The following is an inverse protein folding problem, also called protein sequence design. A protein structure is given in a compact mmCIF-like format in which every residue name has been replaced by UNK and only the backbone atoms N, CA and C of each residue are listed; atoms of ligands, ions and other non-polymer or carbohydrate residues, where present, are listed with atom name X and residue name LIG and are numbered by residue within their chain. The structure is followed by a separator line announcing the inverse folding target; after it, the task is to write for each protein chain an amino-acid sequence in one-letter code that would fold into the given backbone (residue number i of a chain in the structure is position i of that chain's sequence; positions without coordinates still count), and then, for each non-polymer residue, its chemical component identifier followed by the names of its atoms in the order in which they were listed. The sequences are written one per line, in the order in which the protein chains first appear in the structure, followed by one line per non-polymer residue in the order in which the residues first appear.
data_IF_192171409285
#
_entry.id   IF_192171409285
#
_cell.length_a   1.000
_cell.length_b   1.000
_cell.length_c   1.000
_cell.angle_alpha   90.00
_cell.angle_beta   90.00
_cell.angle_gamma   90.00
#
_symmetry.space_group_name_H-M   'P 1'
#
loop_
_entity.id
_entity.type
_entity.pdbx_description
1 polymer ?
#
# COMPACT_ATOMS: atom_id res chain seq x y z
N UNK A 1 -10.38 -9.91 8.90
CA UNK A 1 -9.56 -10.51 7.69
C UNK A 1 -8.01 -9.81 8.43
N UNK A 2 -7.37 -9.53 9.46
CA UNK A 2 -6.18 -9.44 9.79
C UNK A 2 -5.29 -10.53 9.33
N UNK A 3 -5.69 -11.91 10.20
CA UNK A 3 -4.81 -12.62 10.42
C UNK A 3 -4.76 -13.54 9.30
N UNK A 4 -5.75 -13.48 8.02
CA UNK A 4 -5.21 -14.11 6.91
C UNK A 4 -4.73 -12.98 5.32
N UNK A 5 -4.94 -11.57 5.91
CA UNK A 5 -3.97 -10.50 5.56
C UNK A 5 -2.90 -10.57 5.63
N UNK A 6 -2.40 -11.33 6.94
CA UNK A 6 -0.90 -10.93 7.53
C UNK A 6 -0.09 -12.07 6.65
N UNK A 7 -0.94 -13.25 6.96
CA UNK A 7 -0.64 -14.80 6.01
C UNK A 7 -0.20 -14.66 4.58
N UNK A 8 -0.96 -13.47 3.87
CA UNK A 8 -0.70 -13.45 2.20
C UNK A 8 0.09 -12.56 2.10
N UNK A 9 0.98 -11.70 3.35
CA UNK A 9 1.50 -10.70 2.98
C UNK A 9 2.77 -11.49 3.56
N UNK A 10 2.86 -12.48 4.41
CA UNK A 10 4.15 -13.18 4.26
C UNK A 10 4.46 -14.44 3.84
N UNK A 11 3.24 -15.01 2.81
CA UNK A 11 3.45 -15.63 1.65
C UNK A 11 3.94 -15.05 0.72
N UNK A 12 3.82 -13.86 0.27
CA UNK A 12 4.12 -13.06 -0.57
C UNK A 12 5.48 -12.96 -0.60
N UNK A 13 5.47 -12.58 0.60
CA UNK A 13 7.41 -12.50 0.71
C UNK A 13 8.50 -13.76 0.65
N UNK A 14 7.79 -14.78 0.85
CA UNK A 14 8.69 -15.92 0.44
C UNK A 14 8.00 -17.12 -1.17
N UNK A 15 9.30 -16.81 -1.91
CA UNK A 15 8.90 -17.14 -3.23
C UNK A 15 8.39 -18.46 -3.41
N UNK A 16 8.99 -19.38 -2.70
CA UNK A 16 7.89 -20.62 -2.54
C UNK A 16 6.64 -21.02 -2.12
N UNK A 17 5.96 -19.40 -1.69
CA UNK A 17 4.48 -19.84 -0.74
C UNK A 17 4.26 -19.02 -1.98
N UNK A 18 4.68 -17.76 -2.76
CA UNK A 18 3.76 -17.22 -3.39
C UNK A 18 2.54 -17.35 -4.02
N UNK A 19 2.42 -18.65 -4.53
CA UNK A 19 1.24 -19.67 -5.62
C UNK A 19 0.35 -19.82 -4.25
N UNK A 20 0.47 -19.36 -2.94
CA UNK A 20 -0.58 -19.92 -1.54
C UNK A 20 -0.83 -18.98 -0.75
N UNK A 21 -0.16 -17.74 -1.41
CA UNK A 21 -0.72 -16.26 -1.13
C UNK A 21 -1.93 -15.99 -1.52
N UNK A 22 -2.34 -15.85 -2.69
CA UNK A 22 -3.84 -15.82 -3.61
C UNK A 22 -4.91 -16.16 -2.57
N UNK A 23 -5.08 -17.79 -1.71
CA UNK A 23 -6.10 -18.31 -0.86
C UNK A 23 -5.99 -17.74 0.59
N UNK A 24 -4.97 -16.95 0.95
CA UNK A 24 -5.25 -15.79 1.73
C UNK A 24 -5.24 -14.53 1.59
N UNK A 25 -5.21 -14.13 0.51
CA UNK A 25 -5.87 -12.75 0.35
C UNK A 25 -7.29 -13.45 -0.10
N UNK A 26 -7.62 -14.26 -1.30
CA UNK A 26 -9.18 -14.53 -1.01
C UNK A 26 -10.05 -14.32 0.45
N UNK A 27 -9.42 -14.77 1.30
CA UNK A 27 -10.14 -14.72 2.93
C UNK A 27 -10.30 -13.84 3.14
N UNK A 28 -8.89 -12.67 3.21
CA UNK A 28 -8.87 -11.40 3.77
C UNK A 28 -10.19 -10.67 3.37
N UNK A 29 -9.96 -10.59 1.37
CA UNK A 29 -10.92 -10.22 0.98
C UNK A 29 -12.20 -10.02 1.12
N UNK A 30 -12.40 -11.19 1.55
CA UNK A 30 -13.74 -11.25 2.02
C UNK A 30 -14.64 -11.23 3.06
N UNK A 31 -13.55 -10.94 4.18
CA UNK A 31 -13.80 -10.22 5.91
C UNK A 31 -13.95 -8.76 5.75
N UNK A 32 -12.81 -8.62 4.98
CA UNK A 32 -12.79 -6.82 4.54
C UNK A 32 -14.75 -6.25 3.65
N UNK A 33 -14.74 -7.30 2.61
CA UNK A 33 -16.16 -6.81 2.33
C UNK A 33 -17.31 -6.56 3.52
N UNK A 34 -17.29 -7.97 4.35
CA UNK A 34 -18.01 -8.06 5.64
C UNK A 34 -17.85 -6.92 6.44
N UNK A 35 -16.75 -6.49 6.84
CA UNK A 35 -16.45 -5.36 7.81
C UNK A 35 -16.55 -3.81 6.92
N UNK A 36 -16.80 -3.58 5.75
CA UNK A 36 -17.27 -2.46 5.14
C UNK A 36 -18.90 -2.47 4.85
N UNK A 37 -19.95 -3.75 5.00
CA UNK A 37 -21.04 -3.76 5.17
C UNK A 37 -21.55 -2.58 6.22
N UNK A 38 -20.19 -2.53 7.61
CA UNK A 38 -20.77 -2.16 8.65
C UNK A 38 -20.35 -0.38 8.82
N UNK A 39 -18.79 -0.43 8.32
CA UNK A 39 -17.93 1.07 8.16
C UNK A 39 -18.11 1.03 6.63
N UNK A 40 -18.86 1.33 5.20
CA UNK A 40 -18.59 1.46 3.97
C UNK A 40 -17.08 2.56 3.82
N UNK A 41 -16.81 3.86 4.88
CA UNK A 41 -15.97 4.66 4.34
C UNK A 41 -14.97 4.19 5.05
N UNK A 42 -14.73 3.30 5.62
CA UNK A 42 -13.13 2.74 6.65
C UNK A 42 -12.19 3.00 5.54
N UNK A 43 -10.69 4.09 5.22
CA UNK A 43 -10.08 4.10 5.09
C UNK A 43 -8.95 2.59 4.80
N UNK A 44 -8.87 2.50 5.93
CA UNK A 44 -8.10 1.29 6.53
C UNK A 44 -8.69 0.26 5.83
N UNK A 45 -10.00 -0.25 5.64
CA UNK A 45 -10.49 -1.59 5.33
C UNK A 45 -10.76 -1.94 3.76
N UNK A 46 -11.49 -0.10 3.32
CA UNK A 46 -10.59 0.12 1.93
C UNK A 46 -9.34 -0.31 1.10
N UNK A 47 -8.53 0.65 1.68
CA UNK A 47 -7.29 0.14 0.82
C UNK A 47 -6.37 -1.59 1.25
N UNK A 48 -6.98 -2.06 2.22
CA UNK A 48 -6.20 -3.29 2.05
C UNK A 48 -6.83 -4.25 1.16
N UNK A 49 -8.65 -4.25 1.24
CA UNK A 49 -9.44 -4.99 0.28
C UNK A 49 -8.69 -4.09 -1.19
N UNK A 50 -8.62 -3.23 -1.38
CA UNK A 50 -7.35 -3.19 -2.76
C UNK A 50 -6.51 -3.60 -2.65
N UNK A 51 -5.50 -3.97 -1.85
CA UNK A 51 -3.71 -4.60 -2.07
C UNK A 51 -4.72 -6.01 -2.07
N UNK A 52 -5.76 -6.92 -2.06
CA UNK A 52 -5.63 -7.93 -1.72
C UNK A 52 -6.34 -7.94 -3.52
N UNK A 53 -7.03 -7.37 -4.13
CA UNK A 53 -7.40 -7.28 -5.45
C UNK A 53 -6.68 -6.98 -6.20
N UNK A 54 -5.30 -6.29 -5.93
CA UNK A 54 -4.53 -6.26 -6.77
C UNK A 54 -3.52 -7.45 -6.77
N UNK A 55 -3.10 -8.04 -5.83
CA UNK A 55 -2.54 -9.41 -5.59
C UNK A 55 -3.56 -10.66 -6.59
N UNK A 56 -4.63 -11.01 -6.06
CA UNK A 56 -5.80 -11.14 -6.90
C UNK A 56 -6.00 -10.72 -8.83
N UNK A 57 -5.01 -9.76 -9.15
CA UNK A 57 -5.23 -9.37 -10.60
C UNK A 57 -6.57 -8.53 -11.23
N UNK A 58 -6.99 -7.79 -10.12
CA UNK A 58 -8.16 -7.13 -9.97
C UNK A 58 -8.08 -5.96 -10.29
N UNK A 59 -6.90 -5.17 -11.01
CA UNK A 59 -6.68 -3.90 -10.94
C UNK A 59 -7.62 -2.95 -10.89
N UNK A 60 -8.84 -3.12 -11.57
CA UNK A 60 -9.63 -2.28 -11.64
C UNK A 60 -10.80 -1.79 -10.22
N UNK A 61 -11.08 -2.87 -9.98
CA UNK A 61 -11.40 -3.18 -8.65
C UNK A 61 -10.50 -2.43 -7.29
N UNK A 62 -8.79 -2.93 -7.59
CA UNK A 62 -8.29 -2.39 -6.42
C UNK A 62 -8.34 -0.78 -6.64
N UNK A 63 -8.21 -0.42 -8.03
CA UNK A 63 -8.18 1.01 -7.97
C UNK A 63 -9.73 1.77 -7.86
N UNK A 64 -10.63 1.46 -7.75
CA UNK A 64 -11.90 1.59 -7.61
C UNK A 64 -11.62 2.26 -5.83
N UNK A 65 -11.81 1.01 -5.09
CA UNK A 65 -11.57 1.25 -4.03
C UNK A 65 -10.56 1.95 -3.43
N UNK A 66 -9.24 2.42 -4.06
CA UNK A 66 -8.19 3.85 -3.41
C UNK A 66 -8.64 4.93 -3.84
N UNK A 67 -9.69 4.83 -4.96
CA UNK A 67 -10.15 6.14 -5.09
C UNK A 67 -10.88 6.13 -4.19
N UNK A 68 -12.09 5.51 -3.72
CA UNK A 68 -12.84 5.85 -2.35
C UNK A 68 -12.02 5.87 -0.95
N UNK A 69 -11.20 5.11 -0.77
CA UNK A 69 -10.07 5.33 0.15
C UNK A 69 -9.67 6.95 -0.03
N UNK A 70 -9.64 7.54 -0.38
CA UNK A 70 -8.87 8.99 -0.78
C UNK A 70 -9.91 10.03 -0.06
N UNK A 71 -11.30 9.59 -0.77
CA UNK A 71 -12.45 10.29 0.34
C UNK A 71 -12.44 10.80 1.63
N UNK A 72 -12.22 9.10 2.59
CA UNK A 72 -12.33 9.30 3.66
C UNK A 72 -11.01 9.31 4.46
N UNK A 73 -9.92 10.05 3.95
CA UNK A 73 -8.59 10.75 4.31
C UNK A 73 -7.83 10.14 5.15
N UNK A 74 -7.14 9.10 3.99
CA UNK A 74 -6.56 7.87 4.68
C UNK A 74 -5.12 8.06 5.13
N UNK A 75 -4.56 7.38 6.28
CA UNK A 75 -3.11 7.91 6.77
C UNK A 75 -2.04 7.80 6.15
N UNK A 76 -0.59 7.88 6.75
CA UNK A 76 0.32 7.76 6.07
C UNK A 76 0.52 6.42 5.86
N UNK A 77 0.41 5.30 6.64
CA UNK A 77 0.61 3.70 6.26
C UNK A 77 -0.63 3.33 5.28
N UNK A 78 -1.83 3.84 5.54
CA UNK A 78 -2.73 3.37 4.34
C UNK A 78 -2.19 3.42 3.12
N UNK A 79 -2.04 5.09 3.10
CA UNK A 79 -1.54 5.44 1.49
C UNK A 79 -0.32 4.65 1.33
N UNK A 80 0.79 4.35 2.16
CA UNK A 80 1.62 3.33 1.48
C UNK A 80 1.33 1.90 0.87
N UNK A 81 -0.15 1.28 1.25
CA UNK A 81 -0.59 0.23 1.11
C UNK A 81 -1.29 0.47 -0.39
N UNK A 82 -1.85 1.75 0.12
CA UNK A 82 -2.35 2.22 -1.66
C UNK A 82 -1.32 1.89 -3.05
N UNK A 83 -0.39 2.95 -2.39
CA UNK A 83 0.88 2.50 -3.30
C UNK A 83 1.55 1.66 -3.55
N UNK A 84 1.45 0.55 -2.94
CA UNK A 84 1.62 -0.71 -2.76
C UNK A 84 0.63 -2.03 -4.00
N UNK A 85 -0.34 -1.12 -3.99
CA UNK A 85 -1.47 -1.75 -4.64
C UNK A 85 -1.49 -1.90 -6.24
N UNK A 86 -1.43 -0.09 -6.40
CA UNK A 86 -1.29 0.68 -7.71
C UNK A 86 0.08 0.06 -8.42
N UNK A 87 1.60 0.00 -7.65
CA UNK A 87 2.49 -0.70 -8.01
C UNK A 87 2.10 -2.10 -9.09
N UNK A 88 1.34 -2.59 -7.73
CA UNK A 88 0.75 -4.24 -8.23
C UNK A 88 0.43 -4.19 -9.08
N UNK A 89 -0.88 -3.60 -9.36
CA UNK A 89 -1.85 -3.23 -10.71
C UNK A 89 -0.96 -2.53 -12.11
N UNK A 90 0.55 -2.32 -12.00
CA UNK A 90 1.21 -2.12 -12.93
C UNK A 90 1.28 -0.35 -13.42
N UNK A 91 0.62 0.42 -12.39
CA UNK A 91 0.45 1.87 -12.31
C UNK A 91 1.22 2.74 -11.22
N UNK A 92 2.48 2.87 -11.87
CA UNK A 92 3.64 3.60 -11.33
C UNK A 92 3.81 5.09 -10.82
N UNK A 93 3.02 5.37 -11.91
CA UNK A 93 3.10 6.46 -11.96
C UNK A 93 2.18 7.42 -10.08
N UNK A 94 0.52 6.48 -9.92
CA UNK A 94 -0.29 6.43 -9.10
C UNK A 94 0.41 5.88 -8.03
N UNK A 95 1.46 5.09 -7.69
CA UNK A 95 1.92 4.29 -6.62
C UNK A 95 3.10 5.38 -6.07
N UNK A 96 3.72 6.48 -6.95
CA UNK A 96 5.11 7.02 -6.57
C UNK A 96 3.93 8.47 -6.05
N UNK A 97 2.90 9.13 -6.78
CA UNK A 97 2.01 10.32 -6.51
C UNK A 97 1.38 9.62 -4.75
N UNK A 98 0.87 8.64 -4.22
CA UNK A 98 0.26 8.13 -3.47
C UNK A 98 1.86 7.85 -1.91
N UNK A 99 2.88 7.68 -2.28
CA UNK A 99 3.99 7.69 -1.28
C UNK A 99 4.33 8.95 -1.02
N UNK A 100 4.55 10.03 -2.17
CA UNK A 100 4.87 10.99 -1.87
C UNK A 100 4.09 12.15 -0.84
N UNK A 101 2.49 11.61 -0.88
CA UNK A 101 1.46 11.83 -0.29
C UNK A 101 1.79 11.18 1.15
N UNK A 102 1.97 10.23 1.14
CA UNK A 102 2.51 9.41 2.63
C UNK A 102 3.70 9.64 2.97
N UNK A 103 4.58 10.17 2.46
CA UNK A 103 5.99 11.22 3.00
C UNK A 103 5.44 12.38 3.46
N UNK A 104 4.63 13.32 3.51
CA UNK A 104 4.19 14.62 3.52
C UNK A 104 2.95 14.20 5.05
N UNK A 105 2.48 13.01 5.07
CA UNK A 105 1.89 12.54 6.30
C UNK A 105 2.72 12.05 7.06
N UNK A 106 3.85 12.02 7.18
CA UNK A 106 5.32 11.58 8.18
C UNK A 106 5.20 9.86 7.93
N UNK A 107 5.08 9.37 6.93
CA UNK A 107 5.53 8.04 6.88
C UNK A 107 7.11 7.80 6.84
N UNK A 108 8.19 6.98 7.53
CA UNK A 108 9.18 6.88 7.59
C UNK A 108 9.86 6.06 5.60
N UNK A 109 10.88 6.84 5.63
CA UNK A 109 11.47 6.00 4.54
C UNK A 109 11.67 4.46 4.53
N UNK A 110 12.01 4.32 6.15
CA UNK A 110 12.36 3.17 6.01
C UNK A 110 10.92 1.58 5.74
N UNK A 111 10.08 2.61 6.35
CA UNK A 111 9.05 1.91 6.12
C UNK A 111 8.33 1.54 4.78
N UNK A 112 9.04 2.21 3.90
CA UNK A 112 9.02 1.86 2.27
C UNK A 112 10.37 0.73 2.57
N UNK A 113 10.90 0.99 2.54
CA UNK A 113 12.18 0.77 2.56
C UNK A 113 12.42 -1.29 3.03
N UNK A 114 11.68 -1.16 3.66
CA UNK A 114 11.26 -2.77 4.52
C UNK A 114 10.12 -3.50 3.74
N UNK A 115 9.20 -2.84 3.37
CA UNK A 115 7.98 -2.85 2.41
C UNK A 115 8.68 -3.87 0.68
N UNK A 116 9.04 -5.55 1.37
CA UNK A 116 9.82 -5.98 0.23
C UNK A 116 9.02 -7.18 -0.40
N UNK A 117 8.74 -7.57 -1.34
CA UNK A 117 9.32 -7.45 -2.54
C UNK A 117 8.47 -6.19 -3.84
N UNK A 118 7.25 -6.49 -3.41
CA UNK A 118 6.76 -5.49 -4.32
C UNK A 118 7.05 -3.74 -4.63
N UNK A 119 7.16 -2.96 -3.49
CA UNK A 119 8.04 -1.61 -4.05
C UNK A 119 9.59 -1.67 -4.59
N UNK A 120 9.69 -2.88 -4.04
CA UNK A 120 11.29 -2.68 -4.54
C UNK A 120 12.20 -2.23 -5.63
N UNK A 121 11.06 -2.59 -6.68
CA UNK A 121 11.03 -2.30 -8.47
C UNK A 121 10.88 -0.83 -8.70
N UNK A 122 9.90 -0.43 -7.69
CA UNK A 122 9.71 0.91 -7.42
C UNK A 122 10.27 2.31 -6.95
N UNK A 123 11.37 1.81 -5.96
CA UNK A 123 12.48 2.50 -5.05
C UNK A 123 13.99 2.57 -6.16
N UNK A 124 14.05 1.69 -7.18
CA UNK A 124 14.82 2.11 -8.49
C UNK A 124 14.61 3.21 -9.16
N UNK A 125 13.31 3.79 -9.54
CA UNK A 125 12.53 4.97 -9.98
C UNK A 125 13.23 5.85 -9.89
N UNK A 126 14.05 7.17 -10.38
CA UNK A 126 14.67 8.23 -9.91
C UNK A 126 14.19 9.60 -9.62
N UNK A 127 12.26 9.03 -9.42
CA UNK A 127 11.59 10.15 -8.82
C UNK A 127 11.13 9.93 -7.53
N UNK A 128 11.30 8.18 -7.10
CA UNK A 128 11.57 8.19 -5.80
C UNK A 128 12.74 8.12 -5.07
N UNK A 129 13.94 8.29 -5.56
CA UNK A 129 15.05 8.78 -5.23
C UNK A 129 15.32 10.60 -4.79
N UNK A 130 14.69 11.01 -5.56
CA UNK A 130 14.26 12.07 -6.03
C UNK A 130 13.47 13.10 -4.13
N UNK A 131 12.20 12.35 -4.31
CA UNK A 131 11.30 11.99 -2.87
C UNK A 131 12.09 11.48 -1.67
N UNK A 132 13.00 10.52 -1.41
CA UNK A 132 13.79 10.66 -0.20
C UNK A 132 14.71 11.68 0.25
N UNK A 133 15.41 12.06 -0.77
CA UNK A 133 16.39 13.61 -0.72
C UNK A 133 15.86 14.43 0.01
N UNK A 134 14.41 14.66 -1.02
CA UNK A 134 13.33 16.24 0.20
C UNK A 134 13.31 16.05 0.88
N UNK A 135 12.65 14.23 1.54
CA UNK A 135 12.30 13.86 2.91
C UNK A 135 12.77 14.09 3.74
N UNK A 136 14.38 13.82 3.83
CA UNK A 136 15.57 13.85 4.37
C UNK A 136 15.95 15.44 4.90
N UNK A 137 16.02 16.00 3.83
CA UNK A 137 16.44 17.65 3.51
C UNK A 137 15.30 18.01 4.58
N UNK A 138 13.93 17.54 4.83
CA UNK A 138 12.95 19.06 5.34
C UNK A 138 13.54 18.68 7.13
N UNK A 139 13.97 16.86 7.37
CA UNK A 139 13.67 16.43 8.49
C UNK A 139 15.26 16.72 9.22
N UNK A 140 16.11 17.28 8.10
CA UNK A 140 17.27 17.75 9.43
C UNK A 140 17.26 19.38 9.55
N UNK A 141 16.58 20.36 8.49
CA UNK A 141 16.19 21.75 8.76
C UNK A 141 15.24 21.49 10.16
N UNK A 142 14.28 20.67 10.20
CA UNK A 142 13.40 20.51 11.67
C UNK A 142 14.19 20.66 12.69
N UNK A 143 15.24 19.84 12.62
CA UNK A 143 16.43 19.29 14.12
C UNK A 143 17.42 20.75 14.54
N UNK A 144 17.62 21.22 13.01
CA UNK A 144 18.03 22.40 13.53
C UNK A 144 17.70 23.91 13.67
N UNK A 145 16.19 23.47 14.29
CA UNK A 145 15.01 24.60 14.49
C UNK A 145 14.65 24.45 15.94
#
# INVERSE_FOLDING_TARGET
YRVWYNLGLSREAVPALQPQAAAAYRQAASLLRDELTVDPGNPRSLVRLADCLAVLKDAAGARALIATALEHKPGSEDLRIAAKAEEQSGNRSGALALLQRAFDAGLSISAVEQDSPTLEQLRKDSRYAAMVKAVRAKTDKRRES
#
